data_IF_260830373551
#
_entry.id   IF_260830373551
#
_cell.length_a   1.000
_cell.length_b   1.000
_cell.length_c   1.000
_cell.angle_alpha   90.00
_cell.angle_beta   90.00
_cell.angle_gamma   90.00
#
_symmetry.space_group_name_H-M   'P 1'
#
loop_
_entity.id
_entity.type
_entity.pdbx_description
1 polymer ?
#
# COMPACT_ATOMS: atom_id res chain seq x y z
N UNK A 1 9.08 -14.07 4.66
CA UNK A 1 7.54 -14.29 4.83
C UNK A 1 7.60 -13.73 6.48
N UNK A 2 7.91 -14.25 7.43
CA UNK A 2 7.88 -13.80 8.81
C UNK A 2 8.42 -12.57 9.20
N UNK A 3 9.16 -11.88 8.56
CA UNK A 3 9.83 -10.20 9.17
C UNK A 3 8.89 -9.91 8.99
N UNK A 4 8.53 -9.87 7.46
CA UNK A 4 7.46 -8.22 7.45
C UNK A 4 6.60 -8.26 8.11
N UNK A 5 5.71 -9.42 8.23
CA UNK A 5 4.25 -9.44 9.52
C UNK A 5 4.60 -8.62 10.56
N UNK A 6 6.20 -8.99 10.88
CA UNK A 6 6.91 -8.66 12.39
C UNK A 6 6.97 -7.23 12.48
N UNK A 7 7.55 -6.39 10.99
CA UNK A 7 7.68 -5.40 10.97
C UNK A 7 6.28 -4.43 10.79
N UNK A 8 5.52 -5.10 9.85
CA UNK A 8 3.91 -4.91 9.97
C UNK A 8 3.04 -4.19 11.48
N UNK A 9 3.21 -5.40 11.86
CA UNK A 9 2.93 -5.11 13.44
C UNK A 9 3.46 -4.60 14.16
N UNK A 10 4.60 -4.38 14.49
CA UNK A 10 5.19 -2.86 15.44
C UNK A 10 5.35 -1.73 15.08
N UNK A 11 4.90 -1.64 13.46
CA UNK A 11 4.17 -0.26 12.93
C UNK A 11 3.17 0.32 13.33
N UNK A 12 2.72 -0.80 13.47
CA UNK A 12 0.34 -0.72 14.05
C UNK A 12 0.84 -0.21 15.68
N UNK A 13 1.68 -1.02 16.01
CA UNK A 13 1.55 -0.91 17.82
C UNK A 13 2.10 0.61 17.85
N UNK A 14 3.43 0.72 17.53
CA UNK A 14 3.80 2.21 17.41
C UNK A 14 3.08 3.67 17.63
N UNK A 15 1.75 3.66 16.34
CA UNK A 15 0.63 4.26 16.18
C UNK A 15 0.00 4.43 17.28
N UNK A 16 -0.60 3.16 17.86
CA UNK A 16 -1.57 3.27 18.66
C UNK A 16 -0.98 3.44 19.82
N UNK A 17 0.48 2.85 20.36
CA UNK A 17 1.26 3.66 21.42
C UNK A 17 0.78 5.28 21.55
N UNK A 18 1.20 5.85 20.45
CA UNK A 18 1.41 7.23 20.63
C UNK A 18 0.03 8.14 20.70
N UNK A 19 -1.10 6.99 20.49
CA UNK A 19 -2.45 7.73 20.76
C UNK A 19 -3.51 6.65 21.49
N UNK A 20 -2.52 6.59 22.86
CA UNK A 20 -3.42 5.98 23.76
C UNK A 20 -4.64 6.05 24.46
N UNK A 21 -5.25 6.93 24.05
CA UNK A 21 -6.90 7.86 24.43
C UNK A 21 -7.95 7.05 23.31
N UNK A 22 -6.99 6.72 22.70
CA UNK A 22 -8.35 6.75 21.06
C UNK A 22 -8.54 5.23 20.83
N UNK A 23 -9.75 4.71 20.42
CA UNK A 23 -10.08 3.27 19.94
C UNK A 23 -10.04 3.95 18.75
N UNK A 24 -9.62 2.39 18.29
CA UNK A 24 -9.07 2.25 16.94
C UNK A 24 -10.29 1.04 16.08
N UNK A 25 -10.18 1.11 14.57
CA UNK A 25 -10.76 -0.63 14.34
C UNK A 25 -9.66 0.02 13.07
N UNK A 26 -9.25 -1.80 12.76
CA UNK A 26 -8.20 -2.32 11.42
C UNK A 26 -8.88 -2.63 10.83
N UNK A 27 -8.79 -1.80 9.23
CA UNK A 27 -9.44 -3.02 7.94
C UNK A 27 -8.17 -3.33 7.27
N UNK A 28 -8.39 -4.76 6.58
CA UNK A 28 -7.62 -5.22 5.54
C UNK A 28 -7.82 -5.14 4.13
N UNK A 29 -7.77 -4.02 3.29
CA UNK A 29 -8.30 -3.72 1.96
C UNK A 29 -7.54 -4.54 0.70
N UNK A 30 -8.11 -5.33 -0.48
CA UNK A 30 -7.34 -5.48 -1.79
C UNK A 30 -8.50 -4.02 -2.35
N UNK A 31 -7.66 -3.90 -3.43
CA UNK A 31 -7.92 -2.70 -4.17
C UNK A 31 -7.54 -3.58 -5.81
N UNK A 32 -8.04 -3.21 -7.01
CA UNK A 32 -7.78 -3.84 -8.17
C UNK A 32 -7.85 -2.76 -9.14
N UNK A 33 -6.59 -2.48 -9.32
CA UNK A 33 -6.50 -0.98 -10.15
C UNK A 33 -6.69 0.34 -9.62
N UNK A 34 -6.74 0.23 -8.48
CA UNK A 34 -6.81 1.75 -7.56
C UNK A 34 -5.83 3.07 -8.56
N UNK A 35 -6.55 3.99 -8.75
CA UNK A 35 -6.04 5.45 -9.03
C UNK A 35 -5.52 6.11 -7.97
N UNK A 36 -6.23 5.95 -6.81
CA UNK A 36 -6.31 6.48 -5.24
C UNK A 36 -6.66 5.46 -4.38
N UNK A 37 -5.83 5.85 -3.56
CA UNK A 37 -6.79 5.50 -2.04
C UNK A 37 -6.46 6.82 -0.98
N UNK A 38 -7.42 7.03 -0.62
CA UNK A 38 -8.17 8.04 0.07
C UNK A 38 -8.08 7.53 1.47
N UNK A 39 -7.63 8.68 2.13
CA UNK A 39 -7.33 8.56 3.85
C UNK A 39 -8.16 9.48 4.75
N UNK A 40 -8.95 9.31 4.85
CA UNK A 40 -9.62 10.33 6.22
C UNK A 40 -8.57 10.87 6.99
N UNK A 41 -8.44 12.12 7.88
CA UNK A 41 -7.88 12.64 8.91
C UNK A 41 -7.61 11.93 9.71
N UNK A 42 -8.82 10.79 10.04
CA UNK A 42 -8.37 10.19 11.65
C UNK A 42 -8.21 8.89 11.04
N UNK A 43 -7.88 8.69 9.72
CA UNK A 43 -6.76 7.02 9.51
C UNK A 43 -5.94 7.02 8.92
N UNK A 44 -4.87 5.92 8.97
CA UNK A 44 -3.69 5.76 8.83
C UNK A 44 -3.71 4.57 7.84
N UNK A 45 -2.81 4.31 6.31
CA UNK A 45 -3.04 3.51 5.79
C UNK A 45 -1.40 2.87 5.46
N UNK A 46 -1.68 1.78 5.49
CA UNK A 46 -0.43 0.96 5.05
C UNK A 46 -0.51 0.37 4.28
N UNK A 47 0.25 0.63 2.92
CA UNK A 47 0.20 -0.46 1.69
C UNK A 47 1.09 -1.91 2.20
N UNK A 48 0.76 -2.83 1.76
CA UNK A 48 1.62 -4.16 2.52
C UNK A 48 2.10 -4.58 1.69
N UNK A 49 1.26 -5.21 0.00
CA UNK A 49 1.88 -5.76 -0.69
C UNK A 49 1.21 -5.20 -2.21
N UNK A 50 1.89 -5.59 -3.41
CA UNK A 50 1.51 -5.04 -4.74
C UNK A 50 1.82 -6.22 -5.65
N UNK A 51 0.48 -6.74 -6.26
CA UNK A 51 0.71 -7.52 -7.20
C UNK A 51 0.39 -6.89 -8.38
N UNK A 52 1.26 -6.98 -9.64
CA UNK A 52 1.43 -6.56 -10.96
C UNK A 52 1.63 -7.87 -11.99
N UNK A 53 0.02 -8.01 -13.28
CA UNK A 53 -0.28 -9.27 -13.67
C UNK A 53 0.48 -8.38 -15.12
N UNK A 54 1.55 -8.68 -15.63
CA UNK A 54 1.87 -7.71 -16.81
C UNK A 54 2.53 -8.66 -17.67
N UNK A 55 2.07 -8.61 -19.36
CA UNK A 55 2.15 -9.31 -20.12
C UNK A 55 3.51 -8.35 -21.44
N UNK A 56 3.86 -7.15 -20.91
CA UNK A 56 4.93 -6.09 -21.83
C UNK A 56 5.57 -5.23 -20.25
N UNK A 57 6.30 -4.63 -21.03
CA UNK A 57 7.34 -3.44 -19.82
C UNK A 57 6.77 -2.83 -19.42
N UNK A 58 6.84 -2.62 -18.01
CA UNK A 58 5.65 -1.42 -17.40
C UNK A 58 6.53 -0.91 -16.15
N UNK A 59 6.11 0.26 -15.85
CA UNK A 59 6.39 1.37 -14.73
C UNK A 59 5.24 2.00 -14.03
N UNK A 60 5.81 1.37 -12.57
CA UNK A 60 4.58 1.53 -11.48
C UNK A 60 4.85 2.41 -10.97
N UNK A 61 4.51 3.30 -10.69
CA UNK A 61 5.06 4.60 -9.62
C UNK A 61 3.84 4.50 -8.36
N UNK A 62 3.89 4.96 -7.32
CA UNK A 62 3.21 5.06 -6.35
C UNK A 62 3.78 6.37 -5.47
N UNK A 63 2.79 6.99 -5.20
CA UNK A 63 2.74 8.78 -4.83
C UNK A 63 1.64 8.76 -3.52
N UNK A 64 2.72 9.45 -2.43
CA UNK A 64 2.16 10.07 -1.27
C UNK A 64 2.55 11.32 -1.05
N UNK A 65 2.36 12.06 0.22
CA UNK A 65 2.76 13.53 0.22
C UNK A 65 4.37 13.10 0.94
N UNK A 66 4.56 11.86 1.42
CA UNK A 66 5.41 11.67 2.48
C UNK A 66 6.79 10.78 1.92
N UNK A 67 6.27 10.06 0.64
CA UNK A 67 7.01 9.00 -0.05
C UNK A 67 6.40 8.55 -1.56
N UNK A 68 7.69 8.52 -2.24
CA UNK A 68 7.55 8.31 -3.47
C UNK A 68 8.56 7.20 -3.88
N UNK A 69 8.49 5.87 -4.87
CA UNK A 69 8.71 4.67 -5.06
C UNK A 69 7.67 4.57 -6.78
N UNK A 70 8.85 4.02 -7.33
CA UNK A 70 8.85 3.63 -9.03
C UNK A 70 9.57 2.21 -8.74
N UNK A 71 9.09 1.18 -9.71
CA UNK A 71 8.94 -0.06 -10.00
C UNK A 71 9.12 0.12 -11.29
N UNK A 72 10.23 -0.32 -11.87
CA UNK A 72 10.68 -0.62 -13.36
C UNK A 72 10.74 -2.00 -13.40
N UNK A 73 10.61 -2.53 -14.35
CA UNK A 73 10.28 -4.37 -14.72
C UNK A 73 10.31 -4.56 -16.35
N UNK A 74 11.32 -5.08 -17.28
CA UNK A 74 11.17 -5.44 -18.66
C UNK A 74 10.75 -7.14 -18.28
N UNK A 75 9.56 -7.27 -19.12
CA UNK A 75 8.80 -8.26 -19.63
C UNK A 75 8.97 -9.13 -20.51
N UNK A 76 9.22 -10.38 -20.83
CA UNK A 76 9.54 -11.08 -22.26
C UNK A 76 8.30 -11.63 -22.36
N UNK A 77 7.70 -12.17 -21.71
CA UNK A 77 6.73 -13.03 -21.65
C UNK A 77 5.61 -12.95 -20.21
N UNK A 78 4.46 -13.25 -20.64
CA UNK A 78 3.40 -13.05 -19.14
C UNK A 78 3.50 -13.59 -18.11
N UNK A 79 3.78 -12.45 -16.84
CA UNK A 79 4.37 -12.82 -15.48
C UNK A 79 3.95 -11.93 -14.57
N UNK A 80 3.56 -12.53 -13.25
CA UNK A 80 2.98 -11.83 -12.21
C UNK A 80 4.40 -11.53 -11.53
N UNK A 81 4.89 -10.32 -11.14
CA UNK A 81 5.24 -9.32 -10.20
C UNK A 81 4.65 -9.13 -8.96
N UNK A 82 5.28 -9.26 -8.04
CA UNK A 82 4.80 -9.94 -6.59
C UNK A 82 5.99 -8.81 -5.87
N UNK A 83 5.88 -7.54 -4.64
CA UNK A 83 6.20 -6.99 -4.43
C UNK A 83 5.82 -6.35 -2.69
N UNK A 84 6.61 -6.95 -1.89
CA UNK A 84 5.94 -5.92 -0.44
C UNK A 84 6.43 -4.60 -0.29
N UNK A 85 5.52 -3.45 -0.33
CA UNK A 85 5.76 -2.53 0.17
C UNK A 85 5.29 -2.45 1.38
N UNK A 86 5.82 -1.98 2.25
CA UNK A 86 5.76 -1.54 3.86
C UNK A 86 5.57 0.11 3.69
N UNK A 87 4.48 1.14 3.56
CA UNK A 87 4.66 2.48 3.32
C UNK A 87 3.42 3.09 4.11
N UNK A 88 3.46 4.07 5.03
CA UNK A 88 2.59 4.76 6.04
C UNK A 88 2.36 6.24 5.53
N UNK A 89 1.20 6.34 4.97
CA UNK A 89 0.82 7.19 4.72
C UNK A 89 -0.63 8.11 5.62
N UNK A 90 -0.97 9.45 6.37
CA UNK A 90 -1.82 10.14 6.29
C UNK A 90 -2.27 10.91 5.03
N UNK A 91 -3.50 10.44 3.85
CA UNK A 91 -3.61 11.52 2.98
C UNK A 91 -4.77 10.85 1.85
N UNK A 92 -3.43 10.94 0.83
CA UNK A 92 -4.13 10.39 0.00
C UNK A 92 -2.99 9.45 -0.43
N UNK A 93 -2.78 8.28 -1.36
CA UNK A 93 -1.96 7.40 -1.72
C UNK A 93 -2.12 7.23 -3.41
N UNK A 94 -1.43 7.79 -4.32
CA UNK A 94 -1.77 7.49 -5.69
C UNK A 94 -0.73 6.54 -6.57
N UNK A 95 -1.46 5.81 -7.59
CA UNK A 95 -1.00 4.62 -8.24
C UNK A 95 -1.17 5.28 -10.01
N UNK A 96 -0.36 5.39 -10.42
CA UNK A 96 -0.05 5.27 -11.83
C UNK A 96 0.55 4.22 -12.42
N UNK A 97 0.47 3.18 -13.39
CA UNK A 97 1.11 2.47 -14.29
C UNK A 97 1.35 2.91 -16.30
N UNK A 98 1.95 2.68 -16.72
CA UNK A 98 2.96 3.03 -18.19
C UNK A 98 1.73 2.46 -18.97
N UNK A 99 1.10 1.19 -19.18
CA UNK A 99 0.60 0.53 -19.34
C UNK A 99 -0.78 0.10 -18.83
N UNK A 100 -2.03 -0.82 -19.85
CA UNK A 100 -3.25 -1.13 -19.34
C UNK A 100 -3.28 -2.61 -18.35
N UNK A 101 -1.78 -3.51 -18.62
CA UNK A 101 -2.03 -4.33 -17.59
C UNK A 101 -2.65 -4.13 -15.80
N UNK A 102 -3.16 -5.54 -15.72
CA UNK A 102 -3.79 -5.08 -14.31
C UNK A 102 -2.42 -5.27 -12.79
N UNK A 103 -3.23 -4.66 -11.73
CA UNK A 103 -2.30 -4.83 -10.56
C UNK A 103 -3.27 -4.71 -9.66
N UNK A 104 -3.19 -5.33 -8.33
CA UNK A 104 -3.53 -5.25 -6.89
C UNK A 104 -2.96 -5.07 -6.14
N UNK A 105 -3.44 -3.87 -5.34
CA UNK A 105 -2.89 -3.24 -4.27
C UNK A 105 -3.53 -3.88 -2.90
N UNK A 106 -2.88 -4.16 -1.79
CA UNK A 106 -3.45 -4.51 -0.41
C UNK A 106 -2.84 -3.87 0.38
N UNK A 107 -3.96 -3.10 1.15
CA UNK A 107 -3.54 -2.13 2.18
C UNK A 107 -4.24 -2.49 3.67
N UNK A 108 -3.47 -2.53 4.62
CA UNK A 108 -4.10 -1.97 6.27
C UNK A 108 -4.66 -0.59 6.61
N UNK A 109 -5.77 -0.51 6.88
CA UNK A 109 -5.89 1.00 7.06
C UNK A 109 -6.40 0.75 8.53
N UNK A 110 -5.86 2.05 9.87
CA UNK A 110 -6.03 1.91 10.78
C UNK A 110 -6.93 3.27 10.60
N UNK A 111 -8.49 3.00 11.02
CA UNK A 111 -9.13 4.18 11.58
C UNK A 111 -9.27 4.72 13.10
N UNK A 112 -8.72 5.61 13.80
CA UNK A 112 -8.94 6.35 15.41
C UNK A 112 -10.61 6.89 15.25
N UNK A 113 -10.47 6.57 16.26
CA UNK A 113 -12.55 7.02 16.67
C UNK A 113 -12.00 7.59 18.13
N UNK A 114 -12.48 8.80 18.06
CA UNK A 114 -12.93 9.77 19.06
C UNK A 114 -13.61 9.53 20.39
#
# INVERSE_FOLDING_TARGET
>A
MAEQGALLKLMIESEILQRKDLRYIITNDLHINPREIKISPDEICFITFIKINATSDFIFSIRSASESRTIEKTVTTAFTYENNIITRHPGSVKFEMSNTDEYEVSAVIIKFIK
#
